data_IF_508607659429
#
_entry.id   IF_508607659429
#
_cell.length_a   1.000
_cell.length_b   1.000
_cell.length_c   1.000
_cell.angle_alpha   90.00
_cell.angle_beta   90.00
_cell.angle_gamma   90.00
#
_symmetry.space_group_name_H-M   'P 1'
#
loop_
_entity.id
_entity.type
_entity.pdbx_description
1 polymer ?
#
# COMPACT_ATOMS: atom_id res chain seq x y z
N UNK A 1 -14.29 15.46 12.46
CA UNK A 1 -16.14 15.41 12.08
C UNK A 1 -15.76 14.52 10.55
N UNK A 2 -14.52 14.24 10.07
CA UNK A 2 -15.04 13.74 8.35
C UNK A 2 -14.91 11.87 8.26
N UNK A 3 -14.93 11.07 9.37
CA UNK A 3 -14.98 9.48 8.69
C UNK A 3 -16.36 8.77 8.82
N UNK A 4 -17.23 9.85 9.40
CA UNK A 4 -18.57 9.07 9.80
C UNK A 4 -19.00 9.21 8.59
N UNK A 5 -19.33 10.30 8.03
CA UNK A 5 -19.78 10.95 6.76
C UNK A 5 -19.89 9.81 5.66
N UNK A 6 -18.58 9.22 5.15
CA UNK A 6 -18.21 8.70 3.50
C UNK A 6 -18.54 7.31 4.25
N UNK A 7 -18.79 6.65 5.13
CA UNK A 7 -19.16 5.13 5.70
C UNK A 7 -20.98 5.10 5.69
N UNK A 8 -21.43 6.55 6.28
CA UNK A 8 -23.05 6.27 5.87
C UNK A 8 -23.77 6.12 4.78
N UNK A 9 -22.74 7.05 3.88
CA UNK A 9 -23.19 7.25 2.41
C UNK A 9 -23.43 5.74 1.74
N UNK A 10 -21.80 5.16 1.86
CA UNK A 10 -21.49 4.10 0.78
C UNK A 10 -22.91 3.09 1.51
N UNK A 11 -22.98 3.21 2.51
CA UNK A 11 -23.75 1.61 3.30
C UNK A 11 -25.69 2.25 3.01
N UNK A 12 -25.87 3.51 2.96
CA UNK A 12 -27.40 4.03 2.17
C UNK A 12 -27.09 3.61 0.24
N UNK A 13 -26.20 3.53 -0.13
CA UNK A 13 -26.87 3.30 -1.40
C UNK A 13 -26.94 1.74 -1.98
N UNK A 14 -26.24 0.75 -0.72
CA UNK A 14 -26.36 -0.68 -0.84
C UNK A 14 -27.90 -1.02 -0.69
N UNK A 15 -28.53 0.36 0.06
CA UNK A 15 -30.19 -0.47 0.66
C UNK A 15 -30.93 -0.07 -0.23
N UNK A 16 -30.86 0.99 -1.85
CA UNK A 16 -31.59 1.39 -2.92
C UNK A 16 -31.28 0.26 -3.78
N UNK A 17 -30.72 -0.77 -3.71
CA UNK A 17 -30.27 -1.53 -5.20
C UNK A 17 -31.31 -2.51 -5.02
N UNK A 18 -31.91 -2.79 -3.49
CA UNK A 18 -32.25 -4.49 -3.72
C UNK A 18 -33.60 -4.64 -3.99
N UNK A 19 -34.26 -4.87 -4.84
CA UNK A 19 -36.20 -4.78 -5.24
C UNK A 19 -36.37 -6.36 -6.22
N UNK A 20 -36.15 -7.43 -6.07
CA UNK A 20 -36.97 -8.42 -6.32
C UNK A 20 -36.96 -9.04 -7.95
N UNK A 21 -36.60 -10.59 -8.29
CA UNK A 21 -36.90 -11.26 -9.41
C UNK A 21 -36.79 -12.41 -9.06
N UNK A 22 -36.85 -13.07 -8.54
CA UNK A 22 -36.81 -14.42 -8.40
C UNK A 22 -37.22 -15.64 -10.02
N UNK A 23 -35.85 -16.01 -10.88
CA UNK A 23 -36.36 -16.92 -11.68
C UNK A 23 -35.17 -17.89 -11.86
N UNK A 24 -35.08 -19.46 -11.56
CA UNK A 24 -34.63 -20.45 -12.21
C UNK A 24 -32.95 -20.45 -12.64
N UNK A 25 -32.58 -21.28 -11.15
CA UNK A 25 -31.99 -22.99 -11.16
C UNK A 25 -31.10 -23.47 -12.98
N UNK A 26 -30.45 -24.08 -12.42
CA UNK A 26 -29.24 -24.47 -13.94
C UNK A 26 -28.26 -24.02 -13.88
N UNK A 27 -27.12 -23.81 -13.56
CA UNK A 27 -25.55 -23.78 -13.55
C UNK A 27 -25.32 -24.13 -12.61
N UNK A 28 -25.13 -25.06 -11.70
CA UNK A 28 -24.25 -25.46 -10.83
C UNK A 28 -23.23 -26.52 -11.13
N UNK A 29 -21.82 -26.09 -11.30
CA UNK A 29 -21.25 -27.29 -11.45
C UNK A 29 -19.98 -26.09 -12.28
N UNK A 30 -19.35 -24.68 -12.10
CA UNK A 30 -18.63 -23.96 -12.11
C UNK A 30 -18.09 -22.77 -11.29
N UNK A 31 -18.67 -22.66 -9.89
CA UNK A 31 -18.38 -21.59 -8.89
C UNK A 31 -17.53 -21.80 -7.70
N UNK A 32 -17.43 -23.33 -7.77
CA UNK A 32 -16.39 -23.94 -6.46
C UNK A 32 -14.67 -22.69 -6.29
N UNK A 33 -14.73 -22.18 -7.22
CA UNK A 33 -13.12 -21.89 -7.26
C UNK A 33 -13.01 -20.70 -7.11
N UNK A 34 -13.32 -19.72 -6.99
CA UNK A 34 -13.56 -18.40 -6.83
C UNK A 34 -13.84 -17.77 -5.44
N UNK A 35 -14.84 -18.46 -5.01
CA UNK A 35 -15.33 -17.97 -3.75
C UNK A 35 -14.46 -18.39 -2.39
N UNK A 36 -13.95 -19.18 -2.33
CA UNK A 36 -12.78 -19.40 -1.51
C UNK A 36 -11.73 -18.34 -0.94
N UNK A 37 -11.56 -17.62 -2.09
CA UNK A 37 -10.78 -16.73 -1.82
C UNK A 37 -11.53 -15.02 -0.40
N UNK A 38 -12.32 -14.97 -1.23
CA UNK A 38 -13.50 -14.00 -0.52
C UNK A 38 -13.93 -14.26 1.25
N UNK A 39 -13.93 -15.26 1.56
CA UNK A 39 -14.17 -16.09 3.20
C UNK A 39 -13.12 -15.59 3.47
N UNK A 40 -11.69 -15.51 3.16
CA UNK A 40 -10.57 -15.65 4.02
C UNK A 40 -10.46 -14.25 4.59
N UNK A 41 -11.11 -13.39 4.64
CA UNK A 41 -11.51 -12.02 5.45
C UNK A 41 -11.99 -12.06 6.94
N UNK A 42 -11.81 -13.53 7.24
CA UNK A 42 -12.17 -13.64 8.96
C UNK A 42 -11.39 -12.46 9.97
N UNK A 43 -11.50 -12.28 11.22
CA UNK A 43 -10.72 -10.96 11.87
C UNK A 43 -10.02 -11.89 12.38
N UNK A 44 -9.00 -12.83 12.53
CA UNK A 44 -7.75 -12.95 12.50
C UNK A 44 -6.74 -13.91 11.61
N UNK A 45 -7.17 -13.45 9.95
CA UNK A 45 -6.40 -13.93 8.95
C UNK A 45 -5.05 -12.84 8.60
N UNK A 46 -4.10 -13.24 8.92
CA UNK A 46 -2.77 -12.95 8.43
C UNK A 46 -2.70 -13.21 7.09
N UNK A 47 -2.69 -12.00 5.94
CA UNK A 47 -2.74 -12.70 5.09
C UNK A 47 -1.48 -12.64 4.47
N UNK A 48 -1.14 -13.95 3.50
CA UNK A 48 0.29 -14.13 3.01
C UNK A 48 0.98 -12.91 2.76
N UNK A 49 2.06 -12.72 2.93
CA UNK A 49 2.95 -11.46 2.15
C UNK A 49 2.92 -11.52 0.31
N UNK A 50 2.63 -11.34 0.16
CA UNK A 50 2.55 -10.77 -1.51
C UNK A 50 4.64 -10.98 -2.00
N UNK A 51 5.16 -11.60 -3.04
CA UNK A 51 6.37 -11.61 -2.87
C UNK A 51 6.89 -10.22 -3.49
N UNK A 52 8.28 -9.85 -3.40
CA UNK A 52 8.96 -8.32 -3.30
C UNK A 52 8.56 -8.81 -5.11
N UNK A 53 9.04 -9.06 -5.79
CA UNK A 53 8.72 -8.69 -7.63
C UNK A 53 7.40 -8.74 -7.60
N UNK A 54 5.74 -9.00 -7.31
CA UNK A 54 4.55 -8.75 -7.46
C UNK A 54 4.79 -6.96 -6.23
N UNK A 55 5.48 -6.08 -5.70
CA UNK A 55 5.34 -5.43 -4.90
C UNK A 55 6.31 -4.02 -5.86
N UNK A 56 7.49 -4.52 -6.09
CA UNK A 56 8.34 -3.88 -7.11
C UNK A 56 7.70 -3.45 -8.59
N UNK A 57 6.47 -4.84 -8.57
CA UNK A 57 6.32 -4.52 -10.47
C UNK A 57 5.19 -2.96 -10.48
N UNK A 58 5.54 -2.84 -11.54
CA UNK A 58 4.90 -1.26 -12.12
C UNK A 58 3.48 -1.44 -12.89
N UNK A 59 2.60 -1.14 -12.80
CA UNK A 59 1.09 -1.46 -13.48
C UNK A 59 1.51 -1.63 -14.97
N UNK A 60 0.95 -1.99 -15.88
CA UNK A 60 1.12 -1.77 -16.99
C UNK A 60 0.43 -1.08 -17.54
N UNK A 61 0.51 -0.39 -18.67
CA UNK A 61 0.13 0.84 -19.69
C UNK A 61 -1.06 0.94 -19.78
N UNK A 62 -1.91 0.20 -19.94
CA UNK A 62 -3.18 0.19 -19.90
C UNK A 62 -4.13 0.15 -18.72
N UNK A 63 -3.30 -0.31 -17.81
CA UNK A 63 -3.65 0.28 -16.47
C UNK A 63 -3.68 1.45 -15.47
N UNK A 64 -2.72 2.25 -16.30
CA UNK A 64 -2.23 3.30 -15.87
C UNK A 64 -2.87 4.72 -16.71
N UNK A 65 -3.49 4.38 -18.14
CA UNK A 65 -4.11 4.93 -18.62
C UNK A 65 -5.89 4.91 -18.13
N UNK A 66 -5.81 3.41 -17.72
CA UNK A 66 -7.07 3.35 -17.12
C UNK A 66 -7.40 3.92 -16.17
N UNK A 67 -6.55 3.87 -14.81
CA UNK A 67 -6.72 4.71 -13.56
C UNK A 67 -6.34 6.41 -13.76
N UNK A 68 -5.92 6.56 -14.50
CA UNK A 68 -6.05 8.24 -14.96
C UNK A 68 -7.02 9.03 -15.38
N UNK A 69 -7.93 7.97 -16.28
CA UNK A 69 -9.40 8.73 -16.66
C UNK A 69 -10.22 8.05 -15.54
N UNK A 70 -9.67 7.40 -14.46
CA UNK A 70 -11.05 7.51 -13.61
C UNK A 70 -10.82 8.67 -12.28
N UNK A 71 -9.18 8.64 -12.49
CA UNK A 71 -8.77 9.76 -11.65
C UNK A 71 -9.09 11.21 -12.15
N UNK A 72 -9.14 11.29 -13.61
CA UNK A 72 -9.45 12.34 -14.26
C UNK A 72 -10.99 12.69 -13.79
N UNK A 73 -12.82 11.85 -13.84
CA UNK A 73 -13.42 12.20 -13.54
C UNK A 73 -13.80 12.13 -12.58
N UNK A 74 -13.10 11.55 -11.47
CA UNK A 74 -13.68 11.36 -10.30
C UNK A 74 -12.85 12.18 -9.12
N UNK A 75 -11.53 13.23 -9.54
CA UNK A 75 -11.08 13.94 -8.77
C UNK A 75 -12.07 15.52 -8.44
N UNK A 76 -12.76 15.57 -9.88
CA UNK A 76 -13.86 16.73 -9.45
C UNK A 76 -14.36 16.62 -8.32
N UNK A 77 -14.72 15.29 -7.89
CA UNK A 77 -15.57 15.20 -6.31
C UNK A 77 -14.61 15.14 -4.92
N UNK A 78 -13.64 14.05 -5.75
CA UNK A 78 -13.25 13.63 -4.46
C UNK A 78 -11.56 13.92 -4.36
N UNK A 79 -10.74 15.40 -3.60
CA UNK A 79 -9.62 15.54 -3.65
C UNK A 79 -8.67 14.61 -3.42
N UNK A 80 -9.01 13.11 -2.45
CA UNK A 80 -8.12 12.08 -2.24
C UNK A 80 -7.97 11.48 -3.02
N UNK A 81 -9.10 11.13 -4.06
CA UNK A 81 -8.55 10.04 -5.75
C UNK A 81 -7.79 11.40 -6.50
N UNK A 82 -7.69 13.02 -6.33
CA UNK A 82 -7.10 14.03 -7.05
C UNK A 82 -5.98 13.74 -6.74
N UNK A 83 -5.36 13.45 -5.36
CA UNK A 83 -4.23 13.55 -4.66
C UNK A 83 -3.11 12.05 -5.45
N UNK A 84 -4.22 11.00 -5.80
CA UNK A 84 -3.49 9.61 -6.32
C UNK A 84 -2.97 10.04 -7.56
N UNK A 85 -3.11 10.85 -8.04
CA UNK A 85 -2.88 11.39 -9.88
C UNK A 85 -1.05 11.27 -9.81
N UNK A 86 -0.42 11.35 -9.11
CA UNK A 86 1.18 11.38 -8.85
C UNK A 86 1.68 10.21 -8.73
N UNK A 87 0.64 8.80 -8.48
CA UNK A 87 0.91 7.70 -7.78
C UNK A 87 0.59 6.76 -8.89
N UNK A 88 0.02 6.60 -9.70
CA UNK A 88 -1.12 5.92 -10.41
C UNK A 88 -0.02 5.20 -11.24
N UNK A 89 1.30 5.38 -11.29
CA UNK A 89 2.36 4.80 -11.91
C UNK A 89 3.51 3.81 -11.71
N UNK A 90 3.41 4.25 -10.13
CA UNK A 90 4.41 3.82 -9.00
C UNK A 90 4.02 2.34 -9.22
N UNK A 91 5.25 1.76 -8.77
CA UNK A 91 4.89 0.34 -8.08
C UNK A 91 4.50 0.77 -6.38
N UNK A 92 4.24 -0.56 -5.77
CA UNK A 92 4.06 -0.38 -4.60
C UNK A 92 4.59 0.13 -3.59
N UNK A 93 6.34 -0.50 -3.71
CA UNK A 93 7.05 -0.04 -2.73
C UNK A 93 7.37 1.50 -3.04
N UNK A 94 7.32 2.14 -4.09
CA UNK A 94 7.73 3.40 -4.88
C UNK A 94 6.57 4.03 -4.10
N UNK A 95 5.06 3.92 -4.46
CA UNK A 95 4.26 4.32 -3.57
C UNK A 95 4.58 4.36 -2.02
N UNK A 96 4.81 3.95 -1.38
CA UNK A 96 4.95 3.42 -0.37
C UNK A 96 5.88 4.26 0.41
N UNK A 97 7.05 4.58 -0.31
CA UNK A 97 8.44 5.51 0.01
C UNK A 97 7.98 6.83 -0.22
N UNK A 98 7.24 7.32 -1.29
CA UNK A 98 6.53 8.63 -0.97
C UNK A 98 5.59 8.95 -0.20
N UNK A 99 4.52 8.16 0.15
CA UNK A 99 3.59 8.13 1.31
C UNK A 99 4.69 8.32 2.71
N UNK A 100 5.51 7.55 3.17
CA UNK A 100 6.12 7.79 4.83
C UNK A 100 7.18 8.76 4.27
N UNK A 101 6.24 9.97 5.03
CA UNK A 101 6.77 11.30 5.11
C UNK A 101 8.19 11.24 6.62
N UNK A 102 9.68 11.67 5.74
CA UNK A 102 11.08 11.65 6.40
C UNK A 102 11.17 11.16 7.97
N UNK A 103 10.07 9.94 8.80
CA UNK A 103 10.56 9.21 9.76
C UNK A 103 11.83 8.19 9.47
N UNK A 104 12.16 7.91 8.20
CA UNK A 104 13.28 7.11 7.97
C UNK A 104 14.24 8.07 8.04
N UNK A 105 14.72 9.42 7.80
CA UNK A 105 15.35 10.30 7.61
C UNK A 105 15.96 10.05 9.04
N UNK A 106 14.63 10.40 9.47
CA UNK A 106 15.59 10.86 11.57
C UNK A 106 16.11 9.66 11.48
N UNK A 107 15.76 8.39 11.50
CA UNK A 107 16.32 6.63 11.58
C UNK A 107 17.21 7.08 10.80
N UNK A 108 17.79 6.65 10.07
CA UNK A 108 18.90 7.03 9.57
C UNK A 108 19.99 8.14 9.81
N UNK A 109 19.85 8.97 10.09
CA UNK A 109 20.48 10.18 11.19
C UNK A 109 20.70 9.15 12.48
N UNK A 110 20.24 8.64 13.48
CA UNK A 110 19.74 8.22 14.53
C UNK A 110 20.83 7.03 14.22
N UNK A 111 20.95 6.47 13.06
CA UNK A 111 21.62 5.28 12.93
C UNK A 111 23.20 5.51 12.28
N UNK A 112 23.32 6.93 11.89
CA UNK A 112 24.91 7.15 11.70
C UNK A 112 25.31 7.72 12.61
N UNK A 113 24.60 8.09 13.89
CA UNK A 113 25.46 8.87 15.07
C UNK A 113 25.42 7.36 15.86
N UNK A 114 24.44 6.19 15.81
CA UNK A 114 24.97 5.08 16.70
C UNK A 114 26.54 4.53 15.87
N UNK A 115 26.53 4.51 15.14
CA UNK A 115 27.67 4.00 14.04
C UNK A 115 28.89 4.94 14.37
N UNK A 116 29.03 6.19 14.43
CA UNK A 116 30.04 6.85 14.83
C UNK A 116 30.50 6.32 16.85
N UNK A 117 29.61 6.01 17.71
CA UNK A 117 29.61 5.79 18.84
C UNK A 117 30.28 4.56 19.18
N UNK A 118 29.75 3.47 18.01
CA UNK A 118 30.33 2.22 18.30
C UNK A 118 32.00 2.06 17.64
N UNK A 119 31.93 2.65 16.22
CA UNK A 119 33.71 2.73 15.63
C UNK A 119 34.06 3.59 16.46
N UNK A 120 34.58 4.36 17.89
CA UNK A 120 35.27 5.08 18.46
C UNK A 120 36.56 4.18 19.19
N UNK A 121 36.70 3.14 19.23
CA UNK A 121 37.39 2.00 20.04
C UNK A 121 38.67 1.30 18.66
N UNK A 122 38.42 1.94 17.21
CA UNK A 122 39.57 1.23 16.56
C UNK A 122 40.21 2.06 15.89
N UNK A 123 40.38 3.36 16.20
CA UNK A 123 41.47 4.46 15.68
C UNK A 123 42.09 5.05 16.96
N UNK A 124 42.63 4.41 17.51
CA UNK A 124 43.70 5.56 18.81
C UNK A 124 44.73 4.24 19.01
N UNK A 125 45.34 3.14 17.99
CA UNK A 125 46.39 1.99 18.30
C UNK A 125 46.82 2.31 17.60
N UNK A 126 47.78 2.93 16.98
CA UNK A 126 48.68 2.53 15.52
C UNK A 126 49.74 4.35 15.95
N UNK A 127 50.92 4.37 16.52
CA UNK A 127 52.20 4.73 16.09
C UNK A 127 52.66 5.90 17.04
N UNK A 128 53.71 5.45 17.65
CA UNK A 128 54.92 6.17 17.59
C UNK A 128 55.93 5.14 18.27
N UNK A 129 56.95 4.64 17.44
CA UNK A 129 58.47 3.97 18.02
C UNK A 129 59.54 5.12 18.43
N UNK A 130 60.34 4.09 18.83
CA UNK A 130 61.56 4.89 19.54
C UNK A 130 61.54 5.39 20.95
N UNK A 131 62.40 4.89 21.98
CA UNK A 131 64.01 4.70 21.60
C UNK A 131 64.38 4.11 23.20
N UNK A 132 65.57 3.52 22.90
CA UNK A 132 66.18 3.34 24.51
C UNK A 132 66.12 2.16 25.46
#
# INVERSE_FOLDING_TARGET
MGRTVLLNNWQRERKRGGGGGEEEEEEEEEESVEEEESVKASPERTVEPLSQSVLDRRPCANAVRSLQRVVQVQGEYWQSVKDSSSSVDLSYLQAQRRRRPRRDSDGEAVAAIAALSVGGVAAGRGGVASDE
#
